data_IF_322195084266
#
_entry.id   IF_322195084266
#
_cell.length_a   1.000
_cell.length_b   1.000
_cell.length_c   1.000
_cell.angle_alpha   90.00
_cell.angle_beta   90.00
_cell.angle_gamma   90.00
#
_symmetry.space_group_name_H-M   'P 1'
#
loop_
_entity.id
_entity.type
_entity.pdbx_description
1 polymer ?
2 non-polymer ?
3 water ?
#
# COMPACT_ATOMS: atom_id res chain seq x y z
N UNK A 2 14.54 -7.01 6.51
CA UNK A 2 13.72 -6.45 5.39
C UNK A 2 12.26 -6.41 5.83
N UNK A 3 11.81 -7.51 6.43
CA UNK A 3 10.41 -7.68 6.84
C UNK A 3 10.02 -6.71 7.95
N UNK A 4 11.01 -6.15 8.64
CA UNK A 4 10.78 -5.11 9.64
C UNK A 4 10.11 -3.87 9.00
N UNK A 5 10.73 -3.34 7.95
CA UNK A 5 10.19 -2.17 7.23
C UNK A 5 8.91 -2.49 6.47
N UNK A 6 8.72 -3.76 6.22
CA UNK A 6 7.55 -4.19 5.50
C UNK A 6 6.28 -4.17 6.39
N UNK A 7 6.42 -4.70 7.58
CA UNK A 7 5.41 -4.57 8.61
C UNK A 7 5.11 -3.11 8.92
N UNK A 8 6.14 -2.27 9.08
CA UNK A 8 5.84 -0.84 9.31
C UNK A 8 5.05 -0.18 8.16
N UNK A 9 5.40 -0.49 6.89
CA UNK A 9 4.71 0.12 5.76
C UNK A 9 3.30 -0.41 5.63
N UNK A 10 3.10 -1.66 6.05
CA UNK A 10 1.76 -2.22 6.10
C UNK A 10 0.91 -1.49 7.15
N UNK A 11 1.49 -1.20 8.30
CA UNK A 11 0.76 -0.48 9.33
C UNK A 11 0.50 0.95 8.93
N UNK A 12 1.56 1.64 8.60
CA UNK A 12 1.49 3.05 8.26
C UNK A 12 0.71 3.23 6.98
N UNK A 13 1.02 2.43 5.98
CA UNK A 13 0.42 2.61 4.68
C UNK A 13 -0.92 1.95 4.42
N UNK A 14 -1.45 1.18 5.36
CA UNK A 14 -2.76 0.60 5.15
C UNK A 14 -3.62 0.55 6.37
N UNK A 15 -3.14 -0.10 7.43
CA UNK A 15 -3.96 -0.27 8.64
C UNK A 15 -4.33 1.07 9.29
N UNK A 16 -3.40 2.02 9.30
CA UNK A 16 -3.72 3.34 9.84
C UNK A 16 -4.80 4.03 9.03
N UNK A 17 -4.80 3.86 7.71
CA UNK A 17 -5.81 4.54 6.87
C UNK A 17 -7.17 3.91 7.01
N UNK A 18 -7.16 2.61 7.23
CA UNK A 18 -8.35 1.82 7.14
C UNK A 18 -9.04 1.56 8.48
N UNK A 19 -8.33 1.45 9.58
CA UNK A 19 -8.99 1.04 10.82
C UNK A 19 -10.06 2.04 11.38
N UNK A 20 -9.68 3.32 11.52
CA UNK A 20 -10.52 4.30 12.21
C UNK A 20 -11.96 4.42 11.72
N UNK A 21 -12.19 4.16 10.45
CA UNK A 21 -13.53 4.22 9.89
C UNK A 21 -14.23 2.87 9.80
N UNK A 22 -13.64 1.82 10.37
CA UNK A 22 -14.14 0.48 10.18
C UNK A 22 -15.50 0.36 10.82
N UNK A 23 -15.59 0.81 12.06
CA UNK A 23 -16.83 0.64 12.83
C UNK A 23 -18.06 1.30 12.16
N UNK A 24 -17.88 2.54 11.71
CA UNK A 24 -18.95 3.19 10.98
C UNK A 24 -19.38 2.35 9.80
N UNK A 25 -18.45 1.70 9.12
CA UNK A 25 -18.84 0.92 7.92
C UNK A 25 -19.59 -0.36 8.30
N UNK A 26 -19.24 -0.88 9.47
CA UNK A 26 -19.96 -2.03 10.05
C UNK A 26 -21.41 -1.63 10.36
N UNK A 27 -21.55 -0.51 11.09
CA UNK A 27 -22.88 0.05 11.44
C UNK A 27 -23.84 0.10 10.25
N UNK A 28 -23.37 0.67 9.13
CA UNK A 28 -24.13 0.65 7.88
C UNK A 28 -24.46 -0.76 7.49
N UNK A 29 -23.41 -1.54 7.27
CA UNK A 29 -23.52 -2.90 6.79
C UNK A 29 -24.63 -3.58 7.56
N UNK A 30 -24.59 -3.42 8.87
CA UNK A 30 -25.56 -4.04 9.77
C UNK A 30 -27.01 -3.51 9.60
N UNK A 31 -27.16 -2.19 9.45
CA UNK A 31 -28.45 -1.60 9.10
C UNK A 31 -29.06 -2.32 7.92
N UNK A 32 -28.21 -2.61 6.94
CA UNK A 32 -28.67 -3.01 5.61
C UNK A 32 -28.67 -4.51 5.41
N UNK A 33 -28.12 -5.25 6.37
CA UNK A 33 -28.12 -6.74 6.35
C UNK A 33 -28.50 -7.29 7.72
N UNK A 34 -29.61 -6.76 8.25
CA UNK A 34 -30.31 -7.37 9.39
C UNK A 34 -29.37 -7.79 10.50
N UNK A 35 -28.37 -6.96 10.75
CA UNK A 35 -27.35 -7.22 11.76
C UNK A 35 -26.55 -8.53 11.63
N UNK A 36 -26.11 -8.79 10.41
CA UNK A 36 -25.24 -9.88 10.08
C UNK A 36 -23.94 -9.90 10.91
N UNK A 37 -23.28 -8.77 11.04
CA UNK A 37 -22.18 -8.67 11.99
C UNK A 37 -22.78 -8.71 13.35
N UNK A 38 -22.03 -9.08 14.34
CA UNK A 38 -22.66 -9.52 15.58
C UNK A 38 -22.46 -8.79 16.91
N UNK A 39 -21.42 -9.17 17.62
CA UNK A 39 -21.03 -8.45 18.81
C UNK A 39 -19.61 -8.82 19.13
N UNK A 40 -18.71 -7.84 19.05
CA UNK A 40 -17.35 -7.99 19.55
C UNK A 40 -16.48 -8.88 18.67
N UNK A 41 -16.88 -10.14 18.45
CA UNK A 41 -16.12 -11.05 17.55
C UNK A 41 -16.07 -10.53 16.11
N UNK A 42 -17.20 -10.01 15.65
CA UNK A 42 -17.34 -9.63 14.28
C UNK A 42 -17.03 -8.14 14.11
N UNK A 43 -16.42 -7.50 15.10
CA UNK A 43 -16.12 -6.05 15.02
C UNK A 43 -14.65 -5.73 14.75
N UNK A 44 -13.96 -6.65 14.08
CA UNK A 44 -12.52 -6.55 13.86
C UNK A 44 -12.19 -6.86 12.42
N UNK A 45 -11.09 -6.32 11.94
CA UNK A 45 -10.58 -6.66 10.61
C UNK A 45 -9.57 -7.75 10.84
N UNK A 46 -9.84 -8.93 10.30
CA UNK A 46 -8.96 -10.08 10.44
C UNK A 46 -8.07 -10.20 9.21
N UNK A 47 -6.77 -10.15 9.49
CA UNK A 47 -5.75 -10.20 8.46
C UNK A 47 -5.13 -11.59 8.50
N UNK A 48 -5.26 -12.33 7.41
CA UNK A 48 -4.67 -13.66 7.30
C UNK A 48 -3.21 -13.65 6.83
N UNK A 49 -2.36 -14.32 7.60
CA UNK A 49 -0.97 -14.42 7.22
C UNK A 49 -0.48 -15.87 7.28
N UNK A 50 -0.71 -16.65 6.22
CA UNK A 50 -0.21 -17.98 6.26
C UNK A 50 1.28 -17.97 6.13
N UNK A 51 1.92 -18.80 6.90
CA UNK A 51 3.36 -18.96 6.83
C UNK A 51 3.80 -19.84 5.67
N UNK A 52 3.18 -20.97 5.53
CA UNK A 52 3.73 -21.95 4.65
C UNK A 52 3.48 -21.59 3.21
N UNK A 54 4.05 -19.15 -0.41
CA UNK A 54 3.52 -17.93 -0.91
C UNK A 54 2.31 -18.29 -1.71
N UNK A 55 1.54 -17.30 -2.03
CA UNK A 55 0.33 -17.54 -2.81
C UNK A 55 -0.57 -18.62 -2.18
N UNK A 56 -1.24 -18.23 -1.12
CA UNK A 56 -2.31 -19.09 -0.62
C UNK A 56 -3.48 -18.99 -1.57
N UNK A 57 -4.34 -20.01 -1.53
CA UNK A 57 -5.57 -20.05 -2.30
C UNK A 57 -6.30 -18.75 -2.03
N UNK A 58 -6.94 -18.16 -3.03
CA UNK A 58 -7.73 -16.95 -2.76
C UNK A 58 -8.97 -17.35 -1.95
N UNK A 59 -9.55 -16.38 -1.28
CA UNK A 59 -10.45 -16.65 -0.16
C UNK A 59 -11.78 -17.22 -0.62
N UNK A 60 -12.17 -16.88 -1.83
CA UNK A 60 -13.40 -17.41 -2.39
C UNK A 60 -13.35 -18.92 -2.62
N UNK A 61 -12.17 -19.54 -2.59
CA UNK A 61 -12.03 -20.93 -2.97
C UNK A 61 -11.28 -21.77 -1.94
N UNK A 62 -10.76 -21.13 -0.92
CA UNK A 62 -9.78 -21.76 -0.06
C UNK A 62 -10.42 -22.86 0.74
N UNK A 63 -11.69 -22.66 1.05
CA UNK A 63 -12.36 -23.52 2.01
C UNK A 63 -13.85 -23.44 1.79
N UNK A 64 -14.49 -24.59 1.66
CA UNK A 64 -15.93 -24.54 1.48
C UNK A 64 -16.66 -23.93 2.69
N UNK A 65 -16.02 -23.99 3.87
CA UNK A 65 -16.62 -23.38 5.04
C UNK A 65 -16.29 -21.92 5.22
N UNK A 66 -15.67 -21.29 4.24
CA UNK A 66 -15.56 -19.83 4.27
C UNK A 66 -16.35 -19.23 3.10
N UNK A 67 -17.47 -18.60 3.43
CA UNK A 67 -18.44 -18.22 2.40
C UNK A 67 -18.58 -16.70 2.26
N UNK A 68 -18.28 -16.19 1.07
CA UNK A 68 -18.39 -14.76 0.85
C UNK A 68 -19.83 -14.32 0.89
N UNK A 69 -20.09 -13.18 1.51
CA UNK A 69 -21.45 -12.68 1.57
C UNK A 69 -21.58 -11.38 0.80
N UNK A 70 -20.80 -10.41 1.27
CA UNK A 70 -20.92 -9.09 0.74
C UNK A 70 -19.78 -8.15 1.09
N UNK A 71 -19.69 -7.09 0.30
CA UNK A 71 -18.73 -6.04 0.55
C UNK A 71 -19.28 -5.14 1.62
N UNK A 72 -18.40 -4.64 2.47
CA UNK A 72 -18.76 -3.52 3.31
C UNK A 72 -18.97 -2.35 2.37
N UNK A 73 -19.67 -1.32 2.81
CA UNK A 73 -19.57 -0.12 1.99
C UNK A 73 -18.11 0.26 1.80
N UNK A 74 -17.78 0.78 0.61
CA UNK A 74 -16.42 1.26 0.33
C UNK A 74 -16.00 2.29 1.35
N UNK A 75 -14.70 2.51 1.47
CA UNK A 75 -14.13 3.56 2.32
C UNK A 75 -13.47 4.54 1.38
N UNK A 76 -13.80 5.82 1.50
CA UNK A 76 -13.09 6.89 0.73
C UNK A 76 -12.03 7.50 1.62
N UNK A 77 -10.85 7.70 1.07
CA UNK A 77 -9.77 8.32 1.80
C UNK A 77 -9.37 9.64 1.14
N UNK A 78 -8.77 10.55 1.87
CA UNK A 78 -8.42 11.80 1.28
C UNK A 78 -7.38 12.44 2.12
N UNK A 79 -6.25 11.78 2.15
CA UNK A 79 -5.15 12.26 2.88
C UNK A 79 -4.57 13.15 1.86
N UNK A 80 -3.53 13.86 2.22
CA UNK A 80 -2.82 14.64 1.23
C UNK A 80 -1.90 13.67 0.56
N UNK A 81 -2.41 12.46 0.34
CA UNK A 81 -1.69 11.43 -0.36
C UNK A 81 -1.19 11.59 -1.75
N UNK A 82 -1.59 10.72 -2.65
CA UNK A 82 -2.79 9.94 -2.67
C UNK A 82 -4.06 10.63 -3.03
N UNK A 83 -4.37 11.70 -2.32
CA UNK A 83 -5.52 12.49 -2.67
C UNK A 83 -6.70 11.57 -2.50
N UNK A 84 -7.43 11.27 -3.56
CA UNK A 84 -8.61 10.47 -3.42
C UNK A 84 -8.37 9.03 -3.72
N UNK A 85 -8.79 8.17 -2.81
CA UNK A 85 -8.72 6.73 -2.95
C UNK A 85 -9.97 6.08 -2.43
N UNK A 86 -10.28 4.94 -3.02
CA UNK A 86 -11.38 4.12 -2.55
C UNK A 86 -10.80 2.74 -2.20
N UNK A 87 -11.16 2.24 -1.02
CA UNK A 87 -10.74 0.90 -0.56
C UNK A 87 -11.92 -0.01 -0.41
N UNK A 88 -11.71 -1.30 -0.64
CA UNK A 88 -12.77 -2.29 -0.40
C UNK A 88 -12.40 -3.28 0.71
N UNK A 89 -13.41 -3.76 1.44
CA UNK A 89 -13.26 -4.97 2.29
C UNK A 89 -14.49 -5.81 2.25
N UNK A 90 -14.25 -7.10 2.50
CA UNK A 90 -15.16 -8.18 2.19
C UNK A 90 -15.54 -8.91 3.44
N UNK A 91 -16.78 -9.36 3.46
CA UNK A 91 -17.39 -9.97 4.63
C UNK A 91 -17.70 -11.38 4.31
N UNK A 92 -17.31 -12.28 5.21
CA UNK A 92 -17.43 -13.70 4.97
C UNK A 92 -18.20 -14.41 6.07
N UNK A 93 -19.00 -15.39 5.63
CA UNK A 93 -19.67 -16.30 6.53
C UNK A 93 -18.77 -17.52 6.75
N UNK A 94 -18.65 -17.90 8.02
CA UNK A 94 -17.77 -18.97 8.40
C UNK A 94 -18.56 -20.06 9.05
N UNK A 95 -18.49 -21.23 8.46
CA UNK A 95 -19.29 -22.39 8.83
C UNK A 95 -18.48 -23.32 9.71
N UNK A 96 -19.15 -23.96 10.64
CA UNK A 96 -18.56 -25.04 11.40
C UNK A 96 -19.64 -26.08 11.54
N UNK A 97 -19.34 -27.29 11.15
CA UNK A 97 -20.29 -28.37 11.26
C UNK A 97 -21.59 -28.06 10.50
N UNK A 98 -21.46 -27.36 9.38
CA UNK A 98 -22.60 -27.03 8.53
C UNK A 98 -23.51 -25.91 9.00
N UNK A 99 -23.13 -25.20 10.07
CA UNK A 99 -23.89 -24.11 10.62
C UNK A 99 -23.07 -22.87 10.54
N UNK A 100 -23.73 -21.73 10.30
CA UNK A 100 -23.05 -20.46 10.36
C UNK A 100 -22.56 -20.16 11.76
N UNK A 101 -21.25 -20.19 11.95
CA UNK A 101 -20.67 -20.03 13.30
C UNK A 101 -20.03 -18.68 13.47
N UNK A 102 -19.73 -18.00 12.38
CA UNK A 102 -19.19 -16.67 12.49
C UNK A 102 -19.34 -15.90 11.21
N UNK A 103 -19.37 -14.58 11.35
CA UNK A 103 -19.45 -13.70 10.20
C UNK A 103 -18.35 -12.68 10.41
N UNK A 104 -17.48 -12.50 9.45
CA UNK A 104 -16.42 -11.54 9.65
C UNK A 104 -15.79 -10.94 8.41
N UNK A 105 -15.04 -9.88 8.63
CA UNK A 105 -14.27 -9.18 7.63
C UNK A 105 -12.89 -9.76 7.67
N UNK A 106 -12.45 -10.22 6.52
CA UNK A 106 -11.35 -11.10 6.42
C UNK A 106 -10.60 -10.81 5.16
N UNK A 107 -9.30 -10.65 5.25
CA UNK A 107 -8.43 -10.60 4.08
C UNK A 107 -7.03 -11.11 4.34
N UNK A 108 -6.33 -11.43 3.24
CA UNK A 108 -4.90 -11.71 3.27
C UNK A 108 -4.11 -10.46 3.35
N UNK A 109 -2.99 -10.53 4.05
CA UNK A 109 -2.01 -9.47 4.14
C UNK A 109 -1.34 -9.31 2.80
N UNK A 110 -1.50 -8.16 2.17
CA UNK A 110 -0.87 -7.89 0.90
C UNK A 110 0.64 -8.10 0.88
N UNK A 111 1.33 -7.78 1.98
CA UNK A 111 2.79 -7.99 1.97
C UNK A 111 3.30 -9.42 1.73
N UNK A 112 2.45 -10.43 1.92
CA UNK A 112 2.73 -11.75 1.35
C UNK A 112 3.20 -11.65 -0.06
N UNK A 113 2.54 -10.79 -0.85
CA UNK A 113 2.84 -10.73 -2.30
C UNK A 113 4.22 -10.15 -2.49
N UNK A 114 4.59 -9.18 -1.68
CA UNK A 114 5.91 -8.66 -1.74
C UNK A 114 6.93 -9.70 -1.29
N UNK A 115 6.62 -10.45 -0.24
CA UNK A 115 7.59 -11.41 0.29
C UNK A 115 7.81 -12.48 -0.76
N UNK A 116 6.74 -12.92 -1.39
CA UNK A 116 6.87 -13.89 -2.41
C UNK A 116 7.68 -13.32 -3.56
N UNK A 117 7.33 -12.14 -4.04
CA UNK A 117 7.99 -11.57 -5.20
C UNK A 117 9.46 -11.44 -4.92
N UNK A 118 9.81 -11.00 -3.73
CA UNK A 118 11.21 -10.95 -3.36
C UNK A 118 11.90 -12.31 -3.53
N UNK A 119 11.26 -13.36 -3.03
CA UNK A 119 11.84 -14.69 -3.04
C UNK A 119 12.06 -15.23 -4.46
N UNK A 120 11.18 -14.85 -5.39
CA UNK A 120 11.20 -15.31 -6.80
C UNK A 120 12.14 -14.52 -7.78
N UNK A 121 12.79 -13.49 -7.28
CA UNK A 121 13.62 -12.66 -8.13
C UNK A 121 14.87 -13.41 -8.54
N UNK A 122 15.12 -13.42 -9.85
CA UNK A 122 16.22 -14.20 -10.44
C UNK A 122 17.59 -14.01 -9.81
N UNK A 123 18.06 -12.77 -9.69
CA UNK A 123 19.37 -12.52 -9.15
C UNK A 123 19.47 -12.70 -7.64
N UNK A 124 18.58 -12.05 -6.88
CA UNK A 124 18.67 -12.08 -5.39
C UNK A 124 17.54 -12.85 -4.67
N UNK A 125 16.72 -13.60 -5.43
CA UNK A 125 15.75 -14.50 -4.83
C UNK A 125 16.36 -15.40 -3.72
N UNK A 126 15.50 -16.10 -3.01
CA UNK A 126 15.93 -16.91 -1.87
C UNK A 126 14.95 -18.02 -1.53
N UNK A 127 15.44 -18.96 -0.75
CA UNK A 127 14.77 -20.22 -0.52
C UNK A 127 13.48 -20.07 0.30
N UNK A 128 12.73 -21.16 0.32
CA UNK A 128 11.51 -21.27 1.11
C UNK A 128 11.72 -21.04 2.61
N UNK A 129 12.79 -21.66 3.13
CA UNK A 129 13.22 -21.52 4.52
C UNK A 129 13.58 -20.09 4.88
N UNK A 130 14.30 -19.42 3.99
CA UNK A 130 14.63 -18.03 4.17
C UNK A 130 13.38 -17.15 4.08
N UNK A 131 12.45 -17.50 3.20
CA UNK A 131 11.20 -16.76 3.14
C UNK A 131 10.37 -16.90 4.43
N UNK A 132 10.31 -18.13 5.00
CA UNK A 132 9.57 -18.38 6.25
C UNK A 132 10.14 -17.52 7.40
N UNK A 133 11.47 -17.38 7.42
CA UNK A 133 12.17 -16.59 8.45
C UNK A 133 11.73 -15.12 8.35
N UNK A 134 11.70 -14.61 7.13
CA UNK A 134 11.17 -13.26 6.89
C UNK A 134 9.67 -13.13 7.22
N UNK A 135 8.88 -14.14 6.90
CA UNK A 135 7.46 -14.10 7.20
C UNK A 135 7.27 -13.99 8.69
N UNK A 136 7.99 -14.82 9.44
CA UNK A 136 7.88 -14.82 10.91
C UNK A 136 8.26 -13.45 11.51
N UNK A 137 9.28 -12.82 10.94
CA UNK A 137 9.74 -11.53 11.36
C UNK A 137 8.71 -10.44 11.04
N UNK A 138 8.08 -10.52 9.86
CA UNK A 138 6.98 -9.57 9.55
C UNK A 138 5.88 -9.62 10.60
N UNK A 139 5.45 -10.82 10.97
CA UNK A 139 4.36 -11.01 11.91
C UNK A 139 4.69 -10.53 13.32
N UNK A 140 5.86 -10.91 13.79
CA UNK A 140 6.31 -10.54 15.11
C UNK A 140 6.38 -9.02 15.23
N UNK A 141 6.98 -8.38 14.25
CA UNK A 141 7.08 -6.94 14.19
C UNK A 141 5.71 -6.26 14.05
N UNK A 142 4.81 -6.79 13.19
CA UNK A 142 3.47 -6.17 13.07
C UNK A 142 2.68 -6.33 14.39
N UNK A 143 2.82 -7.50 15.05
CA UNK A 143 2.12 -7.75 16.30
C UNK A 143 2.55 -6.75 17.36
N UNK A 144 3.85 -6.48 17.44
CA UNK A 144 4.39 -5.49 18.37
C UNK A 144 3.83 -4.11 18.14
N UNK A 145 3.83 -3.67 16.89
CA UNK A 145 3.27 -2.36 16.53
C UNK A 145 1.82 -2.25 17.00
N UNK A 146 1.03 -3.25 16.67
CA UNK A 146 -0.37 -3.25 17.03
C UNK A 146 -0.60 -3.26 18.54
N UNK A 147 0.24 -3.99 19.26
CA UNK A 147 0.11 -4.04 20.71
C UNK A 147 0.26 -2.66 21.32
N UNK A 148 1.02 -1.79 20.67
CA UNK A 148 1.32 -0.47 21.19
C UNK A 148 0.29 0.57 20.83
N UNK A 149 -0.81 0.16 20.22
CA UNK A 149 -1.78 1.06 19.62
C UNK A 149 -3.19 0.53 19.89
N UNK A 150 -3.79 0.92 21.01
CA UNK A 150 -5.02 0.23 21.44
C UNK A 150 -6.19 0.44 20.48
N UNK A 151 -6.35 1.66 19.96
CA UNK A 151 -7.37 1.96 18.97
C UNK A 151 -7.21 1.18 17.66
N UNK A 152 -5.97 0.94 17.26
CA UNK A 152 -5.73 0.10 16.11
C UNK A 152 -6.02 -1.35 16.50
N UNK A 153 -5.46 -1.80 17.63
CA UNK A 153 -5.59 -3.21 18.04
C UNK A 153 -7.00 -3.64 18.36
N UNK A 154 -7.82 -2.73 18.85
CA UNK A 154 -9.22 -3.05 19.11
C UNK A 154 -10.00 -3.28 17.82
N UNK A 155 -9.46 -2.87 16.70
CA UNK A 155 -10.14 -3.06 15.44
C UNK A 155 -9.52 -4.10 14.48
N UNK A 156 -8.42 -4.76 14.83
CA UNK A 156 -7.93 -5.86 13.98
C UNK A 156 -6.96 -6.85 14.63
N UNK A 157 -6.89 -8.04 14.04
CA UNK A 157 -6.12 -9.13 14.64
C UNK A 157 -5.41 -9.83 13.52
N UNK A 158 -4.14 -10.13 13.73
CA UNK A 158 -3.35 -10.87 12.79
C UNK A 158 -3.60 -12.33 13.08
N UNK A 159 -4.03 -13.07 12.05
CA UNK A 159 -4.25 -14.50 12.10
C UNK A 159 -3.11 -15.22 11.38
N UNK A 160 -2.18 -15.73 12.19
CA UNK A 160 -0.94 -16.35 11.69
C UNK A 160 -1.03 -17.84 11.82
N UNK A 161 -0.77 -18.55 10.74
CA UNK A 161 -0.86 -20.00 10.81
C UNK A 161 0.06 -20.66 9.81
N UNK A 162 0.39 -21.90 10.08
CA UNK A 162 1.25 -22.65 9.20
C UNK A 162 0.36 -23.72 8.57
N UNK A 163 0.59 -24.02 7.32
CA UNK A 163 -0.20 -25.01 6.65
C UNK A 163 0.62 -26.26 6.53
N UNK A 164 0.12 -27.36 7.03
CA UNK A 164 0.84 -28.57 6.72
C UNK A 164 0.57 -28.97 5.26
N UNK A 165 1.60 -29.35 4.50
CA UNK A 165 1.40 -29.92 3.13
C UNK A 165 0.88 -31.34 3.37
N UNK A 166 1.52 -32.02 4.32
CA UNK A 166 0.98 -33.20 4.97
C UNK A 166 -0.46 -32.90 5.46
N UNK A 169 -5.94 -32.57 6.17
CA UNK A 169 -6.69 -31.94 7.23
C UNK A 169 -6.12 -30.66 7.85
N UNK A 170 -6.13 -29.57 7.07
CA UNK A 170 -6.11 -28.19 7.62
C UNK A 170 -7.33 -27.43 7.16
N UNK A 171 -8.04 -26.85 8.11
CA UNK A 171 -9.22 -26.08 7.85
C UNK A 171 -8.88 -24.66 8.24
N UNK A 172 -8.89 -23.74 7.29
CA UNK A 172 -8.70 -22.32 7.62
C UNK A 172 -9.88 -21.78 8.40
N UNK A 173 -11.10 -22.26 8.09
CA UNK A 173 -12.30 -21.88 8.82
C UNK A 173 -12.19 -22.15 10.34
N UNK A 174 -11.63 -23.28 10.74
CA UNK A 174 -11.51 -23.59 12.17
C UNK A 174 -10.47 -22.67 12.81
N UNK A 175 -9.46 -22.30 12.05
CA UNK A 175 -8.45 -21.35 12.54
C UNK A 175 -9.04 -19.97 12.76
N UNK A 176 -9.83 -19.50 11.81
CA UNK A 176 -10.45 -18.19 11.91
C UNK A 176 -11.40 -18.16 13.11
N UNK A 177 -12.26 -19.18 13.21
CA UNK A 177 -13.13 -19.36 14.36
C UNK A 177 -12.43 -19.35 15.68
N UNK A 178 -11.35 -20.08 15.81
CA UNK A 178 -10.63 -20.04 17.06
C UNK A 178 -10.17 -18.63 17.43
N UNK A 179 -9.71 -17.87 16.45
CA UNK A 179 -9.36 -16.49 16.75
C UNK A 179 -10.56 -15.68 17.13
N UNK A 180 -11.59 -15.73 16.30
CA UNK A 180 -12.82 -14.99 16.50
C UNK A 180 -13.34 -15.29 17.89
N UNK A 181 -13.13 -16.51 18.40
CA UNK A 181 -13.61 -16.90 19.74
C UNK A 181 -12.71 -16.45 20.90
N UNK A 182 -11.39 -16.53 20.73
CA UNK A 182 -10.42 -16.19 21.79
C UNK A 182 -10.90 -15.18 22.86
N UNK B 1 18.50 -4.40 4.01
CA UNK B 1 17.91 -3.75 5.24
C UNK B 1 16.37 -3.53 5.09
N UNK B 2 15.81 -2.72 6.00
CA UNK B 2 14.35 -2.57 6.16
C UNK B 2 13.79 -1.84 4.96
N UNK B 3 14.63 -0.96 4.41
CA UNK B 3 14.31 -0.09 3.27
C UNK B 3 14.32 -0.84 1.95
N UNK B 4 14.98 -1.99 1.96
CA UNK B 4 15.02 -2.88 0.81
C UNK B 4 13.65 -3.59 0.62
N UNK B 5 13.12 -4.17 1.69
CA UNK B 5 11.75 -4.67 1.67
C UNK B 5 10.73 -3.57 1.40
N UNK B 6 11.00 -2.39 1.91
CA UNK B 6 10.13 -1.25 1.69
C UNK B 6 10.06 -0.86 0.20
N UNK B 7 11.20 -0.91 -0.47
CA UNK B 7 11.33 -0.54 -1.89
C UNK B 7 10.57 -1.57 -2.72
N UNK B 8 10.74 -2.83 -2.36
CA UNK B 8 10.02 -3.88 -3.05
C UNK B 8 8.52 -3.78 -2.85
N UNK B 9 8.08 -3.33 -1.68
CA UNK B 9 6.66 -3.19 -1.46
C UNK B 9 6.09 -1.99 -2.18
N UNK B 10 6.87 -0.94 -2.40
CA UNK B 10 6.35 0.24 -3.14
C UNK B 10 6.20 -0.17 -4.57
N UNK B 11 7.16 -0.94 -5.04
CA UNK B 11 7.10 -1.45 -6.39
C UNK B 11 5.96 -2.44 -6.55
N UNK B 12 6.01 -3.56 -5.80
CA UNK B 12 4.94 -4.57 -5.91
C UNK B 12 3.57 -3.96 -5.51
N UNK B 13 3.54 -3.17 -4.45
CA UNK B 13 2.28 -2.67 -3.92
C UNK B 13 1.66 -1.42 -4.54
N UNK B 14 2.39 -0.74 -5.39
CA UNK B 14 1.86 0.51 -5.94
C UNK B 14 2.27 0.69 -7.40
N UNK B 15 3.56 0.78 -7.69
CA UNK B 15 3.99 1.04 -9.06
C UNK B 15 3.50 -0.01 -10.06
N UNK B 16 3.55 -1.29 -9.71
CA UNK B 16 2.94 -2.33 -10.59
C UNK B 16 1.46 -2.11 -10.84
N UNK B 17 0.75 -1.57 -9.87
CA UNK B 17 -0.71 -1.40 -10.03
C UNK B 17 -1.08 -0.22 -10.89
N UNK B 18 -0.15 0.71 -11.03
CA UNK B 18 -0.48 2.08 -11.47
C UNK B 18 0.13 2.48 -12.83
N UNK B 19 1.36 2.06 -13.07
CA UNK B 19 2.07 2.36 -14.31
C UNK B 19 1.43 1.76 -15.58
N UNK B 20 1.03 0.48 -15.54
CA UNK B 20 0.44 -0.14 -16.74
C UNK B 20 -0.70 0.65 -17.34
N UNK B 21 -1.52 1.31 -16.51
CA UNK B 21 -2.67 2.03 -17.03
C UNK B 21 -2.45 3.51 -17.25
N UNK B 22 -1.20 3.99 -17.08
CA UNK B 22 -0.89 5.44 -16.99
C UNK B 22 -1.13 6.17 -18.32
N UNK B 23 -0.52 5.61 -19.34
CA UNK B 23 -0.54 6.20 -20.68
C UNK B 23 -1.97 6.29 -21.14
N UNK B 24 -2.74 5.26 -20.89
CA UNK B 24 -4.18 5.31 -21.19
C UNK B 24 -4.83 6.51 -20.53
N UNK B 25 -4.46 6.77 -19.28
CA UNK B 25 -5.06 7.85 -18.49
C UNK B 25 -4.58 9.23 -18.94
N UNK B 26 -3.34 9.28 -19.41
CA UNK B 26 -2.77 10.49 -19.99
C UNK B 26 -3.45 10.89 -21.30
N UNK B 27 -3.54 9.96 -22.25
CA UNK B 27 -4.20 10.21 -23.54
C UNK B 27 -5.57 10.80 -23.30
N UNK B 28 -6.37 10.17 -22.47
CA UNK B 28 -7.70 10.69 -22.14
C UNK B 28 -7.61 12.08 -21.51
N UNK B 29 -6.58 12.30 -20.68
CA UNK B 29 -6.38 13.62 -20.08
C UNK B 29 -6.23 14.67 -21.17
N UNK B 30 -5.25 14.41 -22.05
CA UNK B 30 -4.90 15.33 -23.11
C UNK B 30 -6.09 15.73 -23.93
N UNK B 31 -6.89 14.73 -24.27
CA UNK B 31 -8.12 14.95 -24.98
C UNK B 31 -9.07 15.87 -24.24
N UNK B 32 -9.10 15.76 -22.92
CA UNK B 32 -9.99 16.58 -22.08
C UNK B 32 -9.41 17.98 -21.79
N UNK B 33 -8.09 18.17 -22.03
CA UNK B 33 -7.37 19.44 -21.75
C UNK B 33 -6.31 19.73 -22.80
N UNK B 34 -6.82 19.88 -24.01
CA UNK B 34 -6.02 20.24 -25.17
C UNK B 34 -4.56 19.79 -25.23
N UNK B 35 -4.34 18.50 -25.04
CA UNK B 35 -3.00 17.89 -25.14
C UNK B 35 -1.98 18.62 -24.25
N UNK B 36 -2.47 19.04 -23.09
CA UNK B 36 -1.68 19.78 -22.08
C UNK B 36 -0.41 19.08 -21.58
N UNK B 37 -0.45 17.75 -21.57
CA UNK B 37 0.72 16.97 -21.18
C UNK B 37 1.71 16.74 -22.31
N UNK B 38 1.36 15.79 -23.18
CA UNK B 38 2.33 15.12 -24.04
C UNK B 38 3.48 15.96 -24.59
N UNK B 39 4.68 15.60 -24.17
CA UNK B 39 5.87 15.96 -24.90
C UNK B 39 6.98 14.94 -24.68
N UNK B 40 6.60 13.72 -24.29
CA UNK B 40 7.54 12.67 -23.78
C UNK B 40 8.01 12.96 -22.34
N UNK B 41 8.59 14.15 -22.12
CA UNK B 41 8.94 14.62 -20.76
C UNK B 41 7.73 14.81 -19.85
N UNK B 42 6.56 14.99 -20.48
CA UNK B 42 5.30 15.17 -19.77
C UNK B 42 4.55 13.84 -19.58
N UNK B 43 5.20 12.69 -19.73
CA UNK B 43 4.42 11.45 -19.68
C UNK B 43 5.04 10.38 -18.81
N UNK B 44 5.61 10.81 -17.70
CA UNK B 44 6.06 9.88 -16.68
C UNK B 44 5.47 10.21 -15.32
N UNK B 45 5.44 9.23 -14.44
CA UNK B 45 5.05 9.50 -13.07
C UNK B 45 6.30 9.95 -12.38
N UNK B 46 6.34 11.20 -11.93
CA UNK B 46 7.51 11.72 -11.21
C UNK B 46 7.27 11.56 -9.72
N UNK B 47 8.22 10.92 -9.08
CA UNK B 47 8.09 10.57 -7.69
C UNK B 47 9.21 11.27 -6.94
N UNK B 48 8.80 12.22 -6.10
CA UNK B 48 9.71 13.02 -5.30
C UNK B 48 10.14 12.27 -4.06
N UNK B 49 11.44 12.26 -3.83
CA UNK B 49 12.01 11.65 -2.65
C UNK B 49 13.05 12.57 -2.03
N UNK B 50 12.60 13.52 -1.20
CA UNK B 50 13.55 14.35 -0.47
C UNK B 50 14.30 13.55 0.58
N UNK B 51 15.61 13.51 0.43
CA UNK B 51 16.47 12.75 1.33
C UNK B 51 16.63 13.43 2.66
N UNK B 52 16.14 14.65 2.79
CA UNK B 52 16.35 15.41 4.00
C UNK B 52 15.72 14.97 5.26
N UNK B 54 11.79 13.56 7.10
CA UNK B 54 10.45 13.07 6.93
C UNK B 54 9.54 14.27 6.78
N UNK B 55 8.33 14.01 6.33
CA UNK B 55 7.32 15.01 6.37
C UNK B 55 7.75 16.23 5.62
N UNK B 56 7.70 16.15 4.30
CA UNK B 56 7.91 17.31 3.44
C UNK B 56 6.56 17.98 3.14
N UNK B 57 6.49 19.30 3.25
CA UNK B 57 5.25 20.03 3.02
C UNK B 57 4.50 19.51 1.80
N UNK B 58 3.18 19.40 1.90
CA UNK B 58 2.41 18.86 0.82
C UNK B 58 2.61 19.67 -0.44
N UNK B 59 2.55 19.02 -1.58
CA UNK B 59 2.99 19.59 -2.83
C UNK B 59 2.33 20.86 -3.25
N UNK B 60 1.07 21.03 -2.86
CA UNK B 60 0.29 22.20 -3.30
C UNK B 60 0.78 23.51 -2.65
N UNK B 61 1.65 23.35 -1.66
CA UNK B 61 2.02 24.41 -0.73
C UNK B 61 3.55 24.52 -0.58
N UNK B 62 4.30 23.56 -1.12
CA UNK B 62 5.78 23.50 -0.92
C UNK B 62 6.56 24.60 -1.68
N UNK B 63 6.00 25.10 -2.77
CA UNK B 63 6.78 25.99 -3.63
C UNK B 63 5.87 26.81 -4.48
N UNK B 64 6.05 28.14 -4.49
CA UNK B 64 5.11 28.87 -5.37
C UNK B 64 5.26 28.47 -6.87
N UNK B 65 6.44 27.93 -7.21
CA UNK B 65 6.66 27.50 -8.58
C UNK B 65 6.15 26.13 -8.92
N UNK B 66 5.47 25.46 -8.00
CA UNK B 66 4.85 24.15 -8.27
C UNK B 66 3.37 24.29 -8.02
N UNK B 67 2.58 24.41 -9.09
CA UNK B 67 1.18 24.83 -9.00
C UNK B 67 0.24 23.74 -9.50
N UNK B 68 -0.66 23.25 -8.63
CA UNK B 68 -1.59 22.17 -9.00
C UNK B 68 -2.51 22.58 -10.18
N UNK B 69 -2.59 21.71 -11.18
CA UNK B 69 -3.42 22.04 -12.34
C UNK B 69 -4.68 21.20 -12.34
N UNK B 70 -4.51 19.89 -12.37
CA UNK B 70 -5.64 18.98 -12.50
C UNK B 70 -5.31 17.58 -12.05
N UNK B 71 -6.38 16.82 -11.82
CA UNK B 71 -6.28 15.39 -11.60
C UNK B 71 -6.39 14.66 -12.96
N UNK B 72 -5.58 13.62 -13.09
CA UNK B 72 -5.79 12.63 -14.15
C UNK B 72 -7.13 11.97 -13.91
N UNK B 73 -7.70 11.35 -14.95
CA UNK B 73 -8.82 10.46 -14.61
C UNK B 73 -8.34 9.33 -13.71
N UNK B 74 -9.23 8.87 -12.85
CA UNK B 74 -8.88 7.90 -11.84
C UNK B 74 -8.48 6.57 -12.42
N UNK B 75 -7.64 5.83 -11.70
CA UNK B 75 -7.29 4.46 -12.08
C UNK B 75 -8.04 3.52 -11.20
N UNK B 76 -8.87 2.68 -11.79
CA UNK B 76 -9.60 1.65 -11.07
C UNK B 76 -8.82 0.38 -11.09
N UNK B 77 -8.78 -0.30 -9.98
CA UNK B 77 -7.99 -1.50 -9.89
C UNK B 77 -8.90 -2.54 -9.36
N UNK B 78 -8.66 -3.78 -9.74
CA UNK B 78 -9.55 -4.83 -9.36
C UNK B 78 -8.84 -6.14 -9.37
N UNK B 79 -8.21 -6.42 -8.26
CA UNK B 79 -7.46 -7.63 -8.14
C UNK B 79 -8.17 -8.56 -7.19
N UNK B 80 -7.58 -9.71 -6.96
CA UNK B 80 -8.05 -10.63 -5.94
C UNK B 80 -7.47 -10.10 -4.67
N UNK B 81 -8.11 -10.41 -3.56
CA UNK B 81 -7.67 -9.88 -2.31
C UNK B 81 -7.99 -8.46 -2.08
N UNK B 82 -7.53 -7.60 -2.97
CA UNK B 82 -7.90 -6.19 -2.93
C UNK B 82 -8.90 -6.14 -4.05
N UNK B 83 -10.14 -5.97 -3.71
CA UNK B 83 -11.15 -5.93 -4.72
C UNK B 83 -11.12 -4.45 -5.00
N UNK B 84 -12.14 -3.90 -5.57
CA UNK B 84 -12.12 -2.52 -6.01
C UNK B 84 -11.37 -1.41 -5.31
N UNK B 85 -10.39 -0.84 -5.97
CA UNK B 85 -9.71 0.35 -5.45
C UNK B 85 -9.69 1.41 -6.49
N UNK B 86 -9.69 2.64 -6.05
CA UNK B 86 -9.58 3.72 -6.98
C UNK B 86 -8.35 4.48 -6.51
N UNK B 87 -7.37 4.65 -7.42
CA UNK B 87 -6.17 5.44 -7.17
C UNK B 87 -6.23 6.74 -7.95
N UNK B 88 -5.65 7.79 -7.36
CA UNK B 88 -5.54 9.11 -8.00
C UNK B 88 -4.10 9.52 -8.25
N UNK B 89 -3.91 10.31 -9.29
CA UNK B 89 -2.66 11.01 -9.52
C UNK B 89 -2.88 12.44 -10.01
N UNK B 90 -1.93 13.31 -9.70
CA UNK B 90 -2.12 14.77 -9.85
C UNK B 90 -1.11 15.38 -10.83
N UNK B 91 -1.60 16.33 -11.59
CA UNK B 91 -0.82 16.98 -12.62
C UNK B 91 -0.48 18.38 -12.19
N UNK B 92 0.81 18.69 -12.27
CA UNK B 92 1.33 19.99 -11.83
C UNK B 92 1.98 20.76 -12.96
N UNK B 93 1.77 22.06 -12.91
CA UNK B 93 2.36 23.03 -13.79
C UNK B 93 3.60 23.53 -13.04
N UNK B 94 4.75 23.48 -13.67
CA UNK B 94 5.99 23.92 -13.04
C UNK B 94 6.47 25.20 -13.74
N UNK B 95 6.27 26.32 -13.06
CA UNK B 95 6.69 27.59 -13.55
C UNK B 95 8.15 27.86 -13.30
N UNK B 96 8.74 28.53 -14.28
CA UNK B 96 10.08 29.09 -14.20
C UNK B 96 9.98 30.54 -14.65
N UNK B 97 10.77 31.39 -14.04
CA UNK B 97 10.77 32.77 -14.46
C UNK B 97 9.40 33.39 -14.36
N UNK B 98 8.58 32.86 -13.48
CA UNK B 98 7.23 33.31 -13.32
C UNK B 98 6.24 32.77 -14.34
N UNK B 99 6.65 31.84 -15.20
CA UNK B 99 5.75 31.34 -16.24
C UNK B 99 5.74 29.83 -16.34
N UNK B 100 4.62 29.23 -16.79
CA UNK B 100 4.69 27.78 -16.96
C UNK B 100 5.80 27.37 -17.92
N UNK B 101 6.66 26.50 -17.43
CA UNK B 101 7.79 25.98 -18.17
C UNK B 101 7.66 24.46 -18.39
N UNK B 102 6.91 23.78 -17.54
CA UNK B 102 6.79 22.33 -17.61
C UNK B 102 5.47 21.89 -17.05
N UNK B 103 5.00 20.73 -17.50
CA UNK B 103 3.78 20.12 -16.97
C UNK B 103 4.03 18.65 -16.73
N UNK B 104 3.67 18.17 -15.55
CA UNK B 104 3.90 16.77 -15.27
C UNK B 104 2.93 16.23 -14.25
N UNK B 105 3.04 14.92 -14.10
CA UNK B 105 2.35 14.15 -13.05
C UNK B 105 3.38 13.98 -11.94
N UNK B 106 3.04 14.39 -10.72
CA UNK B 106 4.05 14.60 -9.66
C UNK B 106 3.52 14.16 -8.28
N UNK B 107 4.29 13.37 -7.54
CA UNK B 107 3.88 13.03 -6.18
C UNK B 107 5.05 12.65 -5.33
N UNK B 108 4.84 12.74 -4.03
CA UNK B 108 5.81 12.23 -3.06
C UNK B 108 5.69 10.74 -2.95
N UNK B 109 6.82 10.11 -2.76
CA UNK B 109 6.86 8.73 -2.41
C UNK B 109 6.26 8.51 -1.04
N UNK B 110 5.17 7.77 -0.98
CA UNK B 110 4.55 7.42 0.26
C UNK B 110 5.44 6.74 1.31
N UNK B 111 6.43 5.94 0.94
CA UNK B 111 7.31 5.38 1.97
C UNK B 111 8.15 6.38 2.78
N UNK B 112 8.19 7.64 2.39
CA UNK B 112 8.75 8.65 3.27
C UNK B 112 8.05 8.61 4.60
N UNK B 113 6.74 8.48 4.56
CA UNK B 113 5.95 8.44 5.78
C UNK B 113 6.27 7.27 6.67
N UNK B 114 6.73 6.19 6.09
CA UNK B 114 7.06 4.99 6.82
C UNK B 114 8.46 5.07 7.45
N UNK B 115 9.46 5.58 6.74
CA UNK B 115 10.77 5.73 7.29
C UNK B 115 10.69 6.71 8.42
N UNK B 116 9.85 7.71 8.26
CA UNK B 116 9.68 8.64 9.32
C UNK B 116 9.03 7.94 10.54
N UNK B 117 7.90 7.25 10.36
CA UNK B 117 7.19 6.60 11.50
C UNK B 117 8.05 5.63 12.26
N UNK B 118 8.84 4.87 11.50
CA UNK B 118 9.87 3.97 12.05
C UNK B 118 10.85 4.74 12.93
N UNK B 119 11.38 5.81 12.38
CA UNK B 119 12.25 6.70 13.08
C UNK B 119 11.68 7.05 14.43
N UNK B 120 10.50 7.62 14.35
CA UNK B 120 9.74 8.16 15.49
C UNK B 120 9.22 7.15 16.54
N UNK B 121 9.59 5.88 16.47
CA UNK B 121 8.98 4.94 17.40
C UNK B 121 9.64 5.06 18.76
N UNK B 122 8.81 4.99 19.80
CA UNK B 122 9.29 5.16 21.16
C UNK B 122 10.49 4.26 21.41
N UNK B 123 10.37 2.98 21.05
CA UNK B 123 11.41 1.96 21.30
C UNK B 123 11.90 1.36 19.97
N UNK B 124 13.22 1.24 19.84
CA UNK B 124 13.83 0.88 18.55
C UNK B 124 13.51 1.90 17.45
N UNK B 125 12.99 3.06 17.81
CA UNK B 125 13.05 4.17 16.89
C UNK B 125 14.52 4.48 16.66
N UNK B 126 14.80 5.37 15.72
CA UNK B 126 16.17 5.72 15.33
C UNK B 126 16.24 7.23 14.97
N UNK B 127 17.47 7.75 15.02
CA UNK B 127 17.74 9.19 14.80
C UNK B 127 17.55 9.60 13.33
N UNK B 128 17.58 10.91 13.07
CA UNK B 128 17.65 11.49 11.70
C UNK B 128 18.85 10.92 10.89
N UNK B 129 20.05 10.85 11.52
CA UNK B 129 21.29 10.33 10.89
C UNK B 129 21.19 8.87 10.44
N UNK B 130 20.40 8.08 11.18
CA UNK B 130 20.05 6.69 10.82
C UNK B 130 18.92 6.60 9.74
N UNK B 131 17.88 7.44 9.84
CA UNK B 131 16.76 7.43 8.89
C UNK B 131 17.20 7.82 7.48
N UNK B 132 18.20 8.71 7.39
CA UNK B 132 18.78 9.11 6.10
C UNK B 132 19.47 7.95 5.38
N UNK B 133 20.27 7.17 6.11
CA UNK B 133 20.98 6.05 5.48
C UNK B 133 19.96 5.05 4.91
N UNK B 134 18.87 4.88 5.64
CA UNK B 134 17.79 4.03 5.19
C UNK B 134 17.15 4.60 3.94
N UNK B 135 16.85 5.89 3.93
CA UNK B 135 16.27 6.52 2.71
C UNK B 135 17.12 6.32 1.46
N UNK B 136 18.42 6.41 1.66
CA UNK B 136 19.40 6.13 0.61
C UNK B 136 19.27 4.70 0.12
N UNK B 137 19.26 3.74 1.05
CA UNK B 137 19.10 2.32 0.67
C UNK B 137 17.81 2.10 -0.14
N UNK B 138 16.74 2.72 0.30
CA UNK B 138 15.44 2.63 -0.39
C UNK B 138 15.55 3.11 -1.83
N UNK B 139 16.12 4.28 -2.03
CA UNK B 139 16.25 4.84 -3.38
C UNK B 139 17.07 3.93 -4.30
N UNK B 140 18.17 3.40 -3.77
CA UNK B 140 19.04 2.53 -4.54
C UNK B 140 18.34 1.23 -4.93
N UNK B 141 17.74 0.57 -3.94
CA UNK B 141 16.95 -0.62 -4.19
C UNK B 141 15.81 -0.39 -5.18
N UNK B 142 15.06 0.71 -5.05
CA UNK B 142 14.02 0.99 -6.01
C UNK B 142 14.55 1.23 -7.42
N UNK B 143 15.71 1.87 -7.55
CA UNK B 143 16.23 2.13 -8.89
C UNK B 143 16.80 0.86 -9.51
N UNK B 144 17.25 -0.09 -8.68
CA UNK B 144 17.66 -1.43 -9.18
C UNK B 144 16.48 -2.25 -9.65
N UNK B 145 15.38 -2.24 -8.91
CA UNK B 145 14.18 -2.96 -9.31
C UNK B 145 13.60 -2.48 -10.65
N UNK B 146 13.45 -1.17 -10.80
CA UNK B 146 12.91 -0.57 -12.05
C UNK B 146 13.75 -0.87 -13.30
N UNK B 147 15.05 -1.04 -13.10
CA UNK B 147 15.95 -1.32 -14.20
C UNK B 147 15.69 -2.67 -14.87
N UNK B 148 15.33 -3.66 -14.09
CA UNK B 148 15.06 -5.01 -14.61
C UNK B 148 13.73 -5.15 -15.32
N UNK B 149 12.97 -4.07 -15.42
CA UNK B 149 11.66 -4.16 -16.01
C UNK B 149 11.39 -2.87 -16.77
N UNK B 150 11.73 -2.87 -18.07
CA UNK B 150 11.56 -1.67 -18.91
C UNK B 150 10.15 -1.03 -18.95
N UNK B 151 9.10 -1.85 -19.07
CA UNK B 151 7.73 -1.33 -19.14
C UNK B 151 7.50 -0.25 -18.07
N UNK B 152 8.12 -0.49 -16.92
CA UNK B 152 7.92 0.32 -15.73
C UNK B 152 8.92 1.47 -15.75
N UNK B 153 10.20 1.12 -15.85
CA UNK B 153 11.23 2.13 -15.82
C UNK B 153 10.81 3.37 -16.65
N UNK B 154 10.39 3.22 -17.93
CA UNK B 154 10.20 4.40 -18.83
C UNK B 154 8.95 5.21 -18.55
N UNK B 155 8.12 4.67 -17.66
CA UNK B 155 6.90 5.33 -17.24
C UNK B 155 7.00 6.05 -15.87
N UNK B 156 8.10 5.88 -15.12
CA UNK B 156 8.35 6.71 -13.92
C UNK B 156 9.80 7.06 -13.64
N UNK B 157 10.00 8.18 -12.95
CA UNK B 157 11.31 8.65 -12.52
C UNK B 157 11.28 8.95 -11.03
N UNK B 158 12.34 8.50 -10.36
CA UNK B 158 12.51 8.78 -8.97
C UNK B 158 13.39 10.00 -8.87
N UNK B 159 12.82 11.15 -8.49
CA UNK B 159 13.57 12.36 -8.36
C UNK B 159 14.08 12.46 -6.96
N UNK B 160 15.38 12.20 -6.75
CA UNK B 160 15.98 12.24 -5.40
C UNK B 160 16.77 13.51 -5.21
N UNK B 161 16.53 14.20 -4.11
CA UNK B 161 17.15 15.48 -3.86
C UNK B 161 17.38 15.74 -2.37
N UNK B 162 18.28 16.69 -2.09
CA UNK B 162 18.64 17.07 -0.73
C UNK B 162 18.72 18.57 -0.56
N UNK B 163 18.36 19.13 0.59
CA UNK B 163 18.49 20.57 0.71
C UNK B 163 19.99 20.90 0.62
N UNK B 164 20.36 22.11 0.18
CA UNK B 164 21.77 22.25 -0.21
C UNK B 164 22.71 21.85 0.90
N UNK B 171 15.79 25.03 -4.77
CA UNK B 171 14.50 25.07 -5.46
C UNK B 171 14.11 23.74 -6.06
N UNK B 172 12.92 23.30 -5.72
CA UNK B 172 12.43 22.06 -6.24
C UNK B 172 11.96 22.25 -7.67
N UNK B 173 11.17 23.27 -7.91
CA UNK B 173 10.63 23.49 -9.24
C UNK B 173 11.71 23.46 -10.30
N UNK B 174 12.89 23.96 -9.94
CA UNK B 174 14.06 23.92 -10.84
C UNK B 174 14.63 22.50 -10.92
N UNK B 175 14.57 21.81 -9.78
CA UNK B 175 14.99 20.40 -9.70
C UNK B 175 14.07 19.47 -10.55
N UNK B 176 12.76 19.74 -10.54
CA UNK B 176 11.81 18.97 -11.36
C UNK B 176 12.03 19.23 -12.86
N UNK B 177 12.08 20.49 -13.29
CA UNK B 177 12.26 20.78 -14.71
C UNK B 177 13.48 20.13 -15.30
N UNK B 178 14.61 20.17 -14.59
CA UNK B 178 15.81 19.51 -15.09
C UNK B 178 15.46 18.08 -15.51
N UNK B 179 14.74 17.38 -14.65
CA UNK B 179 14.34 16.00 -14.93
C UNK B 179 13.45 15.89 -16.15
N UNK B 180 12.47 16.78 -16.27
CA UNK B 180 11.57 16.73 -17.43
C UNK B 180 12.35 16.97 -18.72
N UNK B 181 13.34 17.84 -18.62
CA UNK B 181 14.22 18.16 -19.74
C UNK B 181 15.22 17.07 -20.11
N UNK B 182 15.72 16.35 -19.14
CA UNK B 182 16.70 15.31 -19.41
C UNK B 182 16.29 14.39 -20.56
#
# INVERSE_FOLDING_TARGET
SVAHGLAWSYYIGYLRLILPGLQARIRMFNQLHNNMLSGAGSRRLYILFPLDCGVPDNLSVVDPNIRFRDMLPQQNIDRAGIKNRVYSNSVYEILENGQPAGVCILEYATPLQTLFAMSQDAKAGFSREDRLEQAKLFCRTLEEILEDVPESRNNCRLIVYQEPTDGNSFSLSQEVLRHIRQEEKEEV
SVAHGLAWSYYIGYLRLILPGLQARIRMFNQLHNNMLSGAGSRRLYILFPLDCGVPDNLSVVDPNIRFRDMLPQQNIDRAGIKNRVYSNSVYEILENGQPAGVCILEYATPLQTLFAMSQDAKAGFSREDRLEQAKLFCRTLEEILEDVPESRNNCRLIVYQEPTDGNSFSLSQEVLRHIRQEEKEEV
#
